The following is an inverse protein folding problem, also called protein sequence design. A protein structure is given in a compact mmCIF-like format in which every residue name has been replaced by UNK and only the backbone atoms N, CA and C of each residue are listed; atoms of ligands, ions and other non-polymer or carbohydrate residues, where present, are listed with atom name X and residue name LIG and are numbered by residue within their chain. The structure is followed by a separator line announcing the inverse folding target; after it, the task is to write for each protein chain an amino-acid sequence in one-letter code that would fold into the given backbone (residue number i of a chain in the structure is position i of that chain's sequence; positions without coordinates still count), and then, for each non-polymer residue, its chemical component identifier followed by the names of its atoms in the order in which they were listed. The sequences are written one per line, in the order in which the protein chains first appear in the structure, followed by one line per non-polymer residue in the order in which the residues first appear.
data_IF_893634479309
#
_entry.id   IF_893634479309
#
_cell.length_a   1.000
_cell.length_b   1.000
_cell.length_c   1.000
_cell.angle_alpha   90.00
_cell.angle_beta   90.00
_cell.angle_gamma   90.00
#
_symmetry.space_group_name_H-M   'P 1'
#
loop_
_entity.id
_entity.type
_entity.pdbx_description
1 polymer ?
#
# COMPACT_ATOMS: atom_id res chain seq x y z
N UNK A 1 15.35 -18.09 -21.02
CA UNK A 1 15.32 -17.37 -19.86
C UNK A 1 13.95 -17.19 -20.11
N UNK A 2 12.70 -17.50 -18.84
CA UNK A 2 11.48 -17.43 -18.66
C UNK A 2 11.33 -15.74 -18.87
N UNK A 3 10.29 -15.49 -19.53
CA UNK A 3 9.74 -14.38 -19.82
C UNK A 3 8.82 -14.13 -18.71
N UNK A 4 9.63 -13.74 -17.22
CA UNK A 4 9.04 -13.31 -15.86
C UNK A 4 8.50 -12.14 -16.07
N UNK A 5 7.56 -11.75 -15.73
CA UNK A 5 6.68 -10.05 -15.91
C UNK A 5 7.39 -9.27 -15.13
N UNK A 6 7.64 -8.61 -15.04
CA UNK A 6 8.32 -7.13 -13.88
C UNK A 6 7.80 -7.45 -12.89
N UNK A 7 9.01 -7.77 -11.81
CA UNK A 7 7.76 -7.84 -10.49
C UNK A 7 7.28 -6.29 -9.95
N UNK A 8 5.74 -7.13 -9.82
CA UNK A 8 4.82 -5.71 -9.44
C UNK A 8 4.50 -5.61 -7.64
N UNK A 9 4.03 -4.67 -7.82
CA UNK A 9 3.37 -4.90 -6.01
C UNK A 9 1.67 -4.20 -7.03
N UNK A 10 0.96 -5.49 -6.25
CA UNK A 10 -0.37 -5.30 -6.37
C UNK A 10 -1.47 -4.93 -4.76
N UNK A 11 -2.63 -3.64 -5.34
CA UNK A 11 -3.26 -3.25 -4.15
C UNK A 11 -4.61 -3.13 -5.03
N UNK A 12 -5.73 -3.08 -4.19
CA UNK A 12 -6.90 -2.54 -4.59
C UNK A 12 -7.58 -1.62 -4.41
N UNK A 13 -8.46 -0.80 -4.65
CA UNK A 13 -8.96 0.70 -4.47
C UNK A 13 -10.60 0.25 -4.52
N UNK A 14 -11.25 1.44 -4.05
CA UNK A 14 -12.89 1.57 -3.92
C UNK A 14 -13.26 0.19 -4.43
N UNK A 15 -14.45 -0.10 -5.67
CA UNK A 15 -14.90 -1.08 -5.58
C UNK A 15 -14.84 -2.34 -6.23
N UNK A 16 -12.88 -2.50 -5.80
CA UNK A 16 -12.07 -3.93 -6.01
C UNK A 16 -10.74 -3.54 -7.44
N UNK A 17 -11.04 -1.90 -7.82
CA UNK A 17 -10.35 -1.86 -8.87
C UNK A 17 -8.90 -2.33 -8.37
N UNK A 18 -8.31 -3.29 -9.75
CA UNK A 18 -6.70 -3.58 -9.00
C UNK A 18 -5.73 -2.19 -9.49
N UNK A 19 -4.64 -2.01 -8.70
CA UNK A 19 -3.74 -0.92 -8.53
C UNK A 19 -2.42 -1.65 -8.81
N UNK A 20 -1.72 -1.90 -10.19
CA UNK A 20 0.00 -2.49 -10.04
C UNK A 20 0.42 -0.95 -9.73
N UNK A 21 1.36 -1.39 -8.99
CA UNK A 21 1.88 -0.66 -8.74
C UNK A 21 4.10 -0.57 -9.22
N UNK A 22 5.18 -0.02 -9.40
CA UNK A 22 6.61 -0.76 -9.32
C UNK A 22 7.07 -1.31 -8.03
N UNK A 23 7.66 -2.24 -7.93
CA UNK A 23 8.05 -3.04 -7.14
C UNK A 23 9.40 -3.64 -7.36
N UNK A 24 10.47 -2.39 -7.87
CA UNK A 24 11.59 -2.63 -7.98
C UNK A 24 12.08 -0.96 -7.49
N UNK A 25 13.45 -0.63 -7.17
CA UNK A 25 13.86 0.98 -6.53
C UNK A 25 13.93 1.53 -7.69
N UNK A 26 14.69 0.93 -8.76
CA UNK A 26 14.84 1.68 -9.94
C UNK A 26 13.68 2.25 -10.69
N UNK A 27 12.48 1.47 -10.65
CA UNK A 27 10.48 1.57 -11.32
C UNK A 27 10.13 2.26 -9.97
N UNK A 28 10.25 2.42 -9.22
CA UNK A 28 9.77 3.30 -8.32
C UNK A 28 10.17 4.57 -8.42
N UNK A 29 12.05 5.14 -8.35
CA UNK A 29 12.52 5.98 -8.80
C UNK A 29 12.14 6.94 -9.95
N UNK A 30 11.85 5.77 -10.88
CA UNK A 30 11.47 6.36 -12.39
C UNK A 30 9.85 6.98 -12.31
N UNK A 31 9.16 6.14 -11.54
CA UNK A 31 7.72 6.67 -11.28
C UNK A 31 7.53 7.81 -10.34
N UNK A 32 8.16 7.98 -9.63
CA UNK A 32 8.07 9.11 -8.42
C UNK A 32 8.01 10.86 -9.16
N UNK A 33 7.65 11.57 -9.00
CA UNK A 33 7.44 12.77 -9.22
C UNK A 33 9.14 13.33 -8.61
N UNK A 34 10.06 14.16 -9.46
CA UNK A 34 11.18 14.41 -9.20
C UNK A 34 11.52 14.88 -7.88
N UNK A 35 10.42 15.53 -7.81
CA UNK A 35 10.37 16.56 -6.22
C UNK A 35 10.84 15.38 -4.78
N UNK A 36 10.37 14.42 -5.28
CA UNK A 36 10.10 13.17 -4.40
C UNK A 36 11.63 12.59 -4.06
N UNK A 37 12.69 12.50 -5.03
CA UNK A 37 13.43 11.51 -5.40
C UNK A 37 14.58 11.61 -4.37
N UNK A 38 14.42 12.91 -3.95
CA UNK A 38 15.54 12.86 -2.52
C UNK A 38 15.10 12.43 -1.33
N UNK A 39 14.02 11.98 -0.89
CA UNK A 39 13.07 11.71 0.08
C UNK A 39 13.43 10.38 -0.30
N UNK A 40 13.08 9.78 -1.25
CA UNK A 40 13.12 8.54 -1.29
C UNK A 40 14.56 7.63 -1.49
N UNK A 41 15.60 8.17 -1.85
CA UNK A 41 16.79 7.84 -1.60
C UNK A 41 17.17 7.92 -0.01
N UNK A 42 16.67 8.98 0.61
CA UNK A 42 17.49 8.82 1.88
C UNK A 42 16.72 7.98 2.61
N UNK A 43 15.39 7.77 2.64
CA UNK A 43 14.14 6.82 3.06
C UNK A 43 15.48 5.21 2.85
N UNK A 44 15.02 4.79 1.47
CA UNK A 44 15.74 3.65 1.00
C UNK A 44 17.35 3.64 1.47
N UNK A 45 17.68 4.50 1.32
CA UNK A 45 19.34 4.22 1.79
C UNK A 45 19.75 4.36 3.19
N UNK A 46 19.10 4.61 4.10
CA UNK A 46 18.82 4.95 5.83
C UNK A 46 17.99 3.75 6.62
N UNK A 47 16.82 2.95 5.48
CA UNK A 47 16.30 2.30 6.24
C UNK A 47 17.06 0.65 6.78
N UNK A 48 16.90 0.27 7.70
CA UNK A 48 17.46 -1.38 8.25
C UNK A 48 16.66 -2.25 7.54
N UNK A 49 17.74 -3.42 6.96
CA UNK A 49 17.22 -4.02 5.77
C UNK A 49 16.00 -5.33 6.15
N UNK A 50 15.23 -5.26 7.44
CA UNK A 50 14.58 -5.71 7.86
C UNK A 50 12.89 -5.30 7.26
N UNK A 51 12.87 -3.39 7.43
CA UNK A 51 12.32 -2.72 7.08
C UNK A 51 11.80 -2.16 5.80
N UNK A 52 12.75 -2.95 4.78
CA UNK A 52 12.86 -2.23 3.87
C UNK A 52 11.62 -2.35 2.68
N UNK A 53 11.01 -3.39 2.90
CA UNK A 53 9.93 -4.00 1.48
C UNK A 53 9.19 -3.34 2.23
N UNK A 54 8.47 -2.82 3.66
CA UNK A 54 7.31 -2.05 3.87
C UNK A 54 7.70 -0.29 3.51
N UNK A 55 8.77 0.00 3.65
CA UNK A 55 9.54 1.64 3.13
C UNK A 55 9.26 1.49 1.31
N UNK A 56 9.53 0.79 0.89
CA UNK A 56 9.49 -0.04 -0.93
C UNK A 56 8.11 0.31 -1.33
N UNK A 57 6.73 -0.44 -0.45
CA UNK A 57 6.09 -0.36 -0.64
C UNK A 57 5.29 1.35 -0.43
N UNK A 58 5.21 1.71 0.52
CA UNK A 58 5.05 3.05 0.47
C UNK A 58 5.13 4.00 -0.25
N UNK A 59 6.35 3.86 -1.03
CA UNK A 59 7.26 4.32 -2.04
C UNK A 59 6.39 4.71 -3.15
N UNK A 60 6.33 2.84 -3.57
CA UNK A 60 5.39 2.45 -4.64
C UNK A 60 4.21 3.16 -4.75
N UNK A 61 3.20 3.17 -3.43
CA UNK A 61 2.11 4.43 -3.31
C UNK A 61 1.70 5.66 -3.82
N UNK A 62 3.08 6.16 -3.13
CA UNK A 62 3.30 7.79 -3.99
C UNK A 62 3.38 7.45 -5.18
N UNK A 63 3.69 6.67 -6.24
CA UNK A 63 4.13 6.77 -7.84
C UNK A 63 2.07 7.00 -8.65
N UNK A 64 1.53 6.77 -7.64
CA UNK A 64 -0.20 6.49 -8.11
C UNK A 64 -0.71 7.81 -7.26
N UNK A 65 -0.95 8.97 -8.30
CA UNK A 65 -2.22 9.81 -7.18
C UNK A 65 -3.34 9.20 -7.27
N UNK A 66 -4.00 8.38 -8.07
CA UNK A 66 -5.07 7.93 -8.01
C UNK A 66 -5.49 7.36 -6.50
N UNK A 67 -4.54 6.52 -6.27
CA UNK A 67 -3.94 5.15 -4.90
C UNK A 67 -4.50 6.79 -3.86
N UNK A 68 -3.13 7.67 -4.17
CA UNK A 68 -3.75 8.78 -3.23
C UNK A 68 -4.54 9.29 -2.79
N UNK A 69 -4.92 9.89 -3.87
CA UNK A 69 -6.51 10.41 -3.32
C UNK A 69 -7.59 9.60 -2.91
N UNK A 70 -7.48 8.42 -3.19
CA UNK A 70 -8.64 7.51 -2.64
C UNK A 70 -8.44 7.44 -1.48
N UNK A 71 -6.91 6.96 -0.65
CA UNK A 71 -6.77 7.01 0.40
C UNK A 71 -7.21 8.63 1.34
N UNK A 72 -6.88 9.40 0.58
CA UNK A 72 -7.07 10.71 1.64
C UNK A 72 -8.55 10.74 1.48
N UNK A 73 -9.25 10.52 0.42
CA UNK A 73 -10.79 10.64 0.61
C UNK A 73 -11.27 9.91 1.29
N UNK A 74 -10.51 8.53 1.91
CA UNK A 74 -11.09 7.85 2.91
C UNK A 74 -11.00 8.76 4.71
N UNK A 75 -9.37 8.98 4.54
CA UNK A 75 -9.29 9.85 5.77
C UNK A 75 -10.17 10.59 5.96
N UNK A 76 -10.49 12.03 4.78
CA UNK A 76 -11.94 12.85 5.21
C UNK A 76 -12.80 12.55 5.35
N UNK A 77 -13.66 11.48 4.96
CA UNK A 77 -15.00 10.82 5.70
C UNK A 77 -14.67 10.19 6.78
N UNK A 78 -13.92 9.67 7.66
CA UNK A 78 -13.22 9.49 8.67
C UNK A 78 -13.58 10.85 9.57
N UNK A 79 -12.56 11.89 9.25
CA UNK A 79 -12.55 13.14 10.12
C UNK A 79 -13.89 13.96 10.29
N UNK A 80 -14.69 13.04 8.94
CA UNK A 80 -15.95 13.80 9.82
C UNK A 80 -17.51 13.17 10.25
N UNK A 81 -16.69 12.10 11.04
CA UNK A 81 -17.50 10.68 11.48
C UNK A 81 -18.18 9.81 10.59
N UNK A 82 -17.79 9.96 9.09
CA UNK A 82 -19.07 8.91 8.46
C UNK A 82 -18.09 7.54 8.52
N UNK A 83 -18.31 5.89 8.95
CA UNK A 83 -17.54 5.41 9.25
C UNK A 83 -18.27 4.44 7.92
N UNK A 84 -19.35 4.82 6.73
CA UNK A 84 -19.74 3.77 6.66
C UNK A 84 -18.80 3.16 5.20
N UNK A 85 -18.86 1.90 5.58
CA UNK A 85 -18.20 0.63 4.41
C UNK A 85 -16.75 0.50 5.32
N UNK A 86 -17.23 0.73 6.61
CA UNK A 86 -16.19 0.02 7.53
C UNK A 86 -16.97 -1.13 8.21
N UNK A 87 -16.28 -2.29 8.56
CA UNK A 87 -16.87 -3.37 9.29
C UNK A 87 -15.68 -3.25 10.67
N UNK A 88 -16.57 -2.93 12.13
CA UNK A 88 -15.59 -3.36 13.01
C UNK A 88 -14.54 -4.41 13.10
N UNK A 89 -13.47 -4.43 13.57
CA UNK A 89 -12.57 -5.35 13.85
C UNK A 89 -12.67 -7.23 14.64
N UNK A 90 -13.96 -7.21 15.25
CA UNK A 90 -14.69 -8.51 15.65
C UNK A 90 -15.78 -8.66 14.56
N UNK A 91 -16.18 -8.50 13.52
CA UNK A 91 -16.80 -8.65 12.83
C UNK A 91 -15.96 -8.87 11.63
N UNK A 92 -14.99 -8.01 11.37
CA UNK A 92 -14.04 -8.62 10.27
C UNK A 92 -13.19 -10.03 10.80
N UNK A 93 -13.30 -10.24 12.01
CA UNK A 93 -12.48 -11.21 12.56
C UNK A 93 -13.51 -12.57 12.13
N UNK A 94 -14.73 -12.52 12.46
CA UNK A 94 -15.97 -13.74 12.17
C UNK A 94 -16.22 -13.74 10.72
N UNK A 95 -15.89 -12.95 9.81
CA UNK A 95 -15.97 -12.93 8.28
C UNK A 95 -15.09 -13.48 7.67
N UNK A 96 -13.89 -13.73 8.72
CA UNK A 96 -12.35 -13.98 7.87
C UNK A 96 -12.43 -15.85 8.75
N UNK A 97 -13.29 -16.05 9.26
CA UNK A 97 -13.19 -17.34 9.57
C UNK A 97 -12.69 -17.41 10.87
N UNK A 98 -11.89 -16.63 12.05
CA UNK A 98 -11.01 -17.04 12.99
C UNK A 98 -11.67 -17.20 13.92
N UNK A 99 -12.51 -18.58 13.94
CA UNK A 99 -13.02 -19.00 15.37
C UNK A 99 -11.57 -19.62 15.60
N UNK A 100 -10.77 -18.99 16.31
CA UNK A 100 -9.40 -19.91 17.33
C UNK A 100 -10.02 -19.51 18.72
N UNK A 101 -11.05 -20.53 19.03
CA UNK A 101 -10.53 -21.23 20.11
C UNK A 101 -9.34 -22.29 19.43
N UNK A 102 -8.15 -22.01 19.75
CA UNK A 102 -6.91 -22.96 19.21
C UNK A 102 -5.95 -22.39 20.99
N UNK A 103 -5.16 -23.30 21.29
CA UNK A 103 -4.24 -22.93 22.29
C UNK A 103 -3.07 -22.46 22.17
N UNK A 104 -2.56 -21.23 21.92
CA UNK A 104 -1.33 -20.81 22.09
C UNK A 104 -1.36 -19.30 23.26
#
# INVERSE_FOLDING_TARGET
MADRAEPTFTTYIGDGELVVLPATIDGIRAALPPERHAAFETAVGTTHAEELLAVLQYWAQETSPELRAFQYSVFERLERGDDSGFIPAEEMRALLGHDSQGPW
#
